data_IF_423727718365
#
_entry.id   IF_423727718365
#
_cell.length_a   1.000
_cell.length_b   1.000
_cell.length_c   1.000
_cell.angle_alpha   90.00
_cell.angle_beta   90.00
_cell.angle_gamma   90.00
#
_symmetry.space_group_name_H-M   'P 1'
#
loop_
_entity.id
_entity.type
_entity.pdbx_description
1 polymer ?
#
# COMPACT_ATOMS: atom_id res chain seq x y z
N UNK A 1 -34.88 -16.53 -58.00
CA UNK A 1 -34.26 -15.83 -57.62
C UNK A 1 -33.59 -14.93 -56.48
N UNK A 2 -34.91 -14.03 -56.39
CA UNK A 2 -34.98 -13.21 -55.84
C UNK A 2 -34.80 -13.37 -54.07
N UNK A 3 -35.03 -14.51 -53.90
CA UNK A 3 -34.85 -14.65 -51.95
C UNK A 3 -33.75 -15.19 -51.75
N UNK A 4 -32.99 -16.16 -52.97
CA UNK A 4 -31.50 -16.67 -52.34
C UNK A 4 -30.38 -15.16 -52.64
N UNK A 5 -30.72 -13.77 -53.46
CA UNK A 5 -30.13 -12.46 -53.63
C UNK A 5 -29.89 -11.95 -51.80
N UNK A 6 -31.04 -11.93 -51.61
CA UNK A 6 -31.25 -11.47 -49.81
C UNK A 6 -30.89 -12.19 -48.82
N UNK A 7 -30.96 -13.37 -48.89
CA UNK A 7 -30.10 -14.44 -47.86
C UNK A 7 -28.34 -13.95 -48.04
N UNK A 8 -27.77 -14.27 -49.25
CA UNK A 8 -26.35 -13.94 -49.80
C UNK A 8 -25.95 -12.19 -48.87
N UNK A 9 -27.01 -11.14 -49.40
CA UNK A 9 -26.45 -9.61 -48.87
C UNK A 9 -26.20 -9.56 -47.38
N UNK A 10 -27.66 -10.21 -47.08
CA UNK A 10 -27.87 -10.32 -45.19
C UNK A 10 -26.48 -11.20 -44.82
N UNK A 11 -26.38 -11.95 -45.17
CA UNK A 11 -25.16 -12.88 -44.55
C UNK A 11 -23.73 -12.19 -44.31
N UNK A 12 -23.52 -11.53 -45.67
CA UNK A 12 -22.62 -10.55 -45.89
C UNK A 12 -22.56 -9.13 -45.24
N UNK A 13 -23.58 -8.50 -45.08
CA UNK A 13 -23.57 -7.53 -44.25
C UNK A 13 -23.15 -8.00 -42.77
N UNK A 14 -24.15 -8.95 -42.20
CA UNK A 14 -23.52 -9.32 -40.86
C UNK A 14 -22.57 -9.96 -40.68
N UNK A 15 -21.72 -10.54 -41.62
CA UNK A 15 -20.10 -11.19 -41.37
C UNK A 15 -19.19 -9.72 -41.47
N UNK A 16 -19.55 -8.62 -42.13
CA UNK A 16 -18.85 -7.12 -42.39
C UNK A 16 -19.35 -6.21 -40.85
N UNK A 17 -20.73 -6.74 -40.28
CA UNK A 17 -20.83 -6.16 -38.75
C UNK A 17 -19.87 -6.52 -37.79
N UNK A 18 -20.07 -8.18 -37.57
CA UNK A 18 -19.51 -8.60 -37.00
C UNK A 18 -18.18 -8.50 -36.64
N UNK A 19 -17.59 -8.58 -38.23
CA UNK A 19 -16.16 -8.30 -38.38
C UNK A 19 -15.51 -6.69 -37.74
N UNK A 20 -16.75 -5.60 -38.05
CA UNK A 20 -16.60 -4.58 -38.07
C UNK A 20 -16.46 -4.55 -35.87
N UNK A 21 -17.76 -4.86 -35.40
CA UNK A 21 -17.73 -5.25 -34.21
C UNK A 21 -16.57 -5.61 -32.92
N UNK A 22 -15.64 -6.92 -33.78
CA UNK A 22 -14.79 -7.61 -33.55
C UNK A 22 -13.45 -6.77 -33.14
N UNK A 23 -13.24 -6.07 -34.76
CA UNK A 23 -12.27 -4.92 -34.59
C UNK A 23 -12.46 -3.50 -33.67
N UNK A 24 -13.55 -3.21 -32.92
CA UNK A 24 -13.85 -2.14 -32.31
C UNK A 24 -13.60 -2.73 -31.14
N UNK A 25 -14.31 -4.10 -30.61
CA UNK A 25 -14.06 -4.77 -29.49
C UNK A 25 -12.48 -4.99 -28.88
N UNK A 26 -11.61 -5.70 -29.90
CA UNK A 26 -10.43 -5.72 -30.13
C UNK A 26 -9.42 -3.94 -29.86
N UNK A 27 -9.58 -3.32 -30.64
CA UNK A 27 -9.09 -2.28 -30.15
C UNK A 27 -9.37 -1.22 -28.90
N UNK A 28 -10.65 -1.32 -28.62
CA UNK A 28 -11.21 -0.79 -27.10
C UNK A 28 -10.25 -2.04 -25.58
N UNK A 29 -10.12 -3.18 -26.24
CA UNK A 29 -9.37 -4.52 -25.25
C UNK A 29 -8.38 -3.44 -25.17
N UNK A 30 -7.37 -3.59 -26.10
CA UNK A 30 -5.82 -2.79 -26.41
C UNK A 30 -5.90 -1.78 -25.50
N UNK A 31 -6.88 -0.49 -25.91
CA UNK A 31 -6.68 0.71 -24.92
C UNK A 31 -7.04 0.17 -23.69
N UNK A 32 -7.98 -0.50 -23.68
CA UNK A 32 -8.41 -0.60 -21.45
C UNK A 32 -6.90 -1.24 -21.22
N UNK A 33 -6.24 -1.94 -21.66
CA UNK A 33 -4.91 -3.17 -21.63
C UNK A 33 -3.60 -2.26 -21.26
N UNK A 34 -3.97 -1.43 -22.10
CA UNK A 34 -2.42 -0.04 -22.19
C UNK A 34 -2.67 0.67 -20.66
N UNK A 35 -4.14 1.04 -20.28
CA UNK A 35 -4.11 2.12 -19.54
C UNK A 35 -4.16 1.27 -18.17
N UNK A 36 -4.33 -0.17 -17.77
CA UNK A 36 -4.36 -0.95 -16.80
C UNK A 36 -2.83 -0.92 -16.82
N UNK A 37 -2.39 -1.14 -17.52
CA UNK A 37 -0.28 -1.76 -17.06
C UNK A 37 -0.03 -0.09 -17.21
N UNK A 38 -0.62 0.71 -17.43
CA UNK A 38 -0.08 2.02 -17.08
C UNK A 38 -0.19 2.75 -15.59
N UNK A 39 -2.03 2.36 -15.30
CA UNK A 39 -1.80 2.35 -14.10
C UNK A 39 -1.15 1.53 -12.58
N UNK A 40 -0.97 0.31 -13.53
CA UNK A 40 -0.31 -1.03 -12.16
C UNK A 40 0.99 -0.42 -12.23
N UNK A 41 1.79 0.72 -13.48
CA UNK A 41 3.22 0.82 -13.14
C UNK A 41 3.22 2.35 -12.41
N UNK A 42 2.43 3.36 -12.33
CA UNK A 42 1.95 4.18 -11.32
C UNK A 42 2.00 3.67 -9.70
N UNK A 43 1.06 3.12 -9.86
CA UNK A 43 1.02 2.00 -8.52
C UNK A 43 2.25 1.48 -7.66
N UNK A 44 2.89 0.64 -8.48
CA UNK A 44 4.03 0.07 -8.30
C UNK A 44 5.40 1.04 -8.19
N UNK A 45 5.56 2.70 -8.76
CA UNK A 45 6.24 3.65 -7.89
C UNK A 45 5.71 4.41 -6.69
N UNK A 46 4.47 4.39 -6.87
CA UNK A 46 4.15 5.38 -5.88
C UNK A 46 4.13 4.25 -4.27
N UNK A 47 3.83 2.79 -4.61
CA UNK A 47 4.38 1.74 -3.39
C UNK A 47 5.49 2.05 -3.13
N UNK A 48 6.71 2.12 -3.92
CA UNK A 48 7.70 1.82 -4.02
C UNK A 48 8.65 2.94 -3.21
N UNK A 49 7.90 4.30 -3.84
CA UNK A 49 8.62 5.33 -3.23
C UNK A 49 7.71 5.76 -1.40
N UNK A 50 6.46 5.15 -1.89
CA UNK A 50 6.30 4.92 0.42
C UNK A 50 6.67 3.89 1.14
N UNK A 51 7.27 2.98 0.29
CA UNK A 51 8.28 2.10 1.06
C UNK A 51 9.20 2.79 1.74
N UNK A 52 9.94 3.45 0.63
CA UNK A 52 11.68 4.16 0.73
C UNK A 52 11.35 5.16 1.73
N UNK A 53 10.15 6.08 1.66
CA UNK A 53 9.99 7.03 2.88
C UNK A 53 9.46 6.88 4.37
N UNK A 54 8.74 5.38 4.18
CA UNK A 54 8.75 4.78 5.40
C UNK A 54 10.38 4.13 6.01
N UNK A 55 11.17 3.78 5.11
CA UNK A 55 12.37 3.04 5.69
C UNK A 55 13.58 4.24 6.08
N UNK A 56 12.99 5.52 5.27
CA UNK A 56 14.06 6.89 5.85
C UNK A 56 13.71 7.46 7.07
N UNK A 57 12.04 7.12 7.38
CA UNK A 57 11.43 7.80 8.63
C UNK A 57 12.07 6.67 9.66
N UNK A 58 12.89 5.47 9.87
CA UNK A 58 13.47 4.83 10.90
C UNK A 58 14.57 4.93 10.51
N UNK A 59 15.48 5.02 9.23
CA UNK A 59 16.74 5.40 8.77
C UNK A 59 17.06 6.58 9.69
N UNK A 60 16.18 7.86 10.10
CA UNK A 60 16.61 8.82 10.18
C UNK A 60 15.93 9.43 11.91
N UNK A 61 15.38 8.10 12.57
CA UNK A 61 15.05 8.36 13.80
C UNK A 61 15.60 6.85 15.06
N UNK A 62 16.35 7.13 16.14
CA UNK A 62 17.04 6.62 16.93
C UNK A 62 16.10 5.97 17.14
N UNK A 63 15.01 6.18 17.57
CA UNK A 63 14.15 5.16 18.19
C UNK A 63 13.06 4.45 17.55
N UNK A 64 12.65 4.92 16.36
CA UNK A 64 12.40 4.03 15.24
C UNK A 64 13.44 3.16 14.87
N UNK A 65 14.35 3.17 14.83
CA UNK A 65 15.58 2.16 14.69
C UNK A 65 15.20 1.18 15.87
N UNK A 66 15.10 1.24 17.20
CA UNK A 66 14.86 0.60 18.68
C UNK A 66 13.82 -0.41 18.16
N UNK A 67 12.82 0.23 17.44
CA UNK A 67 11.42 -0.39 17.52
C UNK A 67 11.54 -1.22 16.35
N UNK A 68 12.08 -1.05 15.25
CA UNK A 68 11.85 -2.50 14.16
C UNK A 68 13.20 -3.05 14.19
N UNK A 69 14.48 -2.61 14.85
CA UNK A 69 15.20 -3.35 14.66
C UNK A 69 15.89 -4.18 15.82
N UNK A 70 15.43 -3.64 17.00
CA UNK A 70 15.65 -3.77 18.21
C UNK A 70 14.87 -4.48 19.07
N UNK A 71 13.17 -4.06 18.45
CA UNK A 71 12.18 -4.72 19.15
C UNK A 71 11.83 -3.99 20.61
N UNK A 72 12.42 -3.04 20.57
CA UNK A 72 12.60 -2.25 22.04
C UNK A 72 11.19 -1.28 22.03
N UNK A 73 10.26 -1.18 23.12
CA UNK A 73 9.66 -0.14 23.09
C UNK A 73 10.24 0.58 24.38
N UNK A 74 10.19 2.04 23.23
CA UNK A 74 10.43 3.10 24.23
C UNK A 74 9.45 3.99 25.17
N UNK A 75 9.76 4.47 26.79
CA UNK A 75 8.36 5.63 27.04
C UNK A 75 8.48 6.93 26.29
N UNK A 76 7.47 7.52 25.59
CA UNK A 76 7.03 8.72 25.01
C UNK A 76 7.76 8.44 23.48
N UNK A 77 7.14 7.38 22.94
CA UNK A 77 7.04 7.05 21.67
C UNK A 77 6.27 7.47 21.30
N UNK A 78 5.74 8.86 20.40
CA UNK A 78 4.63 9.33 19.40
C UNK A 78 3.96 8.18 18.35
N UNK A 79 2.88 8.02 19.50
CA UNK A 79 1.77 6.85 18.86
C UNK A 79 0.40 7.64 18.87
N UNK A 80 -0.53 6.82 17.64
CA UNK A 80 -1.70 7.74 17.79
C UNK A 80 -2.36 7.13 19.04
N UNK A 81 -2.76 8.04 19.79
CA UNK A 81 -3.85 7.62 20.95
C UNK A 81 -3.41 7.16 21.72
N UNK A 82 -2.07 6.77 22.10
CA UNK A 82 -1.27 6.50 23.64
C UNK A 82 -0.81 7.63 24.25
N UNK A 83 0.18 8.64 23.08
CA UNK A 83 0.98 9.37 23.55
C UNK A 83 0.61 10.66 22.86
N UNK A 84 0.09 11.05 21.76
CA UNK A 84 -0.05 12.20 21.19
C UNK A 84 -1.27 12.63 21.40
N UNK A 85 -1.62 14.18 21.87
CA UNK A 85 -3.31 14.81 21.63
C UNK A 85 -3.83 14.24 20.56
N UNK A 86 -2.96 14.37 19.24
CA UNK A 86 -3.59 14.03 17.82
C UNK A 86 -3.13 12.89 17.39
N UNK A 87 -5.26 11.94 17.59
CA UNK A 87 -5.25 10.67 16.90
C UNK A 87 -6.16 11.53 15.81
N UNK A 88 -5.31 12.35 14.64
CA UNK A 88 -5.75 13.49 13.88
C UNK A 88 -5.67 11.95 12.54
N UNK A 89 -6.51 12.12 11.82
CA UNK A 89 -6.22 11.72 9.90
C UNK A 89 -4.91 12.07 9.31
N UNK A 90 -4.29 11.44 8.68
CA UNK A 90 -2.73 12.03 8.46
C UNK A 90 -1.49 10.52 8.34
N UNK A 91 -0.38 10.98 7.49
CA UNK A 91 0.65 9.68 7.40
C UNK A 91 1.16 9.46 8.32
N UNK A 92 1.57 8.03 8.64
CA UNK A 92 2.18 7.49 9.66
C UNK A 92 2.98 6.40 9.06
N UNK A 93 4.09 6.50 9.86
CA UNK A 93 4.69 5.16 9.86
C UNK A 93 4.88 3.51 10.29
N UNK A 94 4.40 2.60 9.64
CA UNK A 94 3.75 1.46 10.12
C UNK A 94 4.90 0.42 10.32
N UNK A 95 5.47 -0.01 11.00
CA UNK A 95 6.80 -0.43 11.72
C UNK A 95 5.85 -2.26 12.47
N UNK A 96 5.86 -2.97 11.76
CA UNK A 96 5.26 -4.54 11.82
C UNK A 96 6.43 -4.65 12.56
N UNK A 97 6.44 -5.31 13.82
CA UNK A 97 7.47 -5.95 14.57
C UNK A 97 7.68 -7.78 14.52
N UNK A 98 8.83 -7.99 14.58
CA UNK A 98 9.12 -9.77 14.31
C UNK A 98 8.97 -10.20 13.05
N UNK A 99 9.39 -11.62 13.24
CA UNK A 99 9.23 -11.83 11.39
C UNK A 99 7.53 -11.67 10.94
N UNK A 100 7.35 -11.08 10.00
CA UNK A 100 5.73 -10.35 9.54
C UNK A 100 6.21 -10.38 7.85
N UNK A 101 4.91 -9.91 7.39
CA UNK A 101 5.14 -9.46 5.92
C UNK A 101 4.97 -7.75 5.75
N UNK A 102 5.31 -7.14 4.95
CA UNK A 102 5.03 -5.90 4.73
C UNK A 102 3.68 -5.22 4.64
N UNK A 103 2.91 -5.98 4.18
CA UNK A 103 1.32 -5.81 4.02
C UNK A 103 1.18 -6.76 4.99
N UNK A 104 0.14 -6.18 6.28
CA UNK A 104 -0.86 -7.76 6.68
C UNK A 104 -1.07 -8.39 6.43
N UNK A 105 -1.88 -9.90 6.68
CA UNK A 105 -2.88 -10.55 5.89
C UNK A 105 -4.09 -10.36 5.42
N UNK A 106 -4.57 -8.97 5.99
CA UNK A 106 -6.27 -8.59 5.71
C UNK A 106 -5.74 -7.57 4.45
N UNK A 107 -4.38 -7.02 4.34
CA UNK A 107 -4.24 -6.34 2.53
C UNK A 107 -5.08 -6.88 1.79
N UNK A 108 -5.49 -6.07 1.04
CA UNK A 108 -5.90 -6.85 -0.41
C UNK A 108 -5.17 -6.00 -1.63
N UNK A 109 -3.90 -6.54 -1.99
CA UNK A 109 -2.16 -6.07 -2.88
C UNK A 109 -3.52 -6.09 -4.21
N UNK A 110 -2.58 -5.34 -5.11
CA UNK A 110 -2.98 -5.35 -6.32
C UNK A 110 -2.78 -7.03 -6.62
N UNK A 111 -3.32 -7.08 -8.05
CA UNK A 111 -3.65 -8.84 -8.75
C UNK A 111 -1.57 -8.47 -9.79
N UNK A 112 -0.79 -8.43 -9.12
CA UNK A 112 0.30 -8.33 -9.53
C UNK A 112 1.82 -8.75 -8.54
N UNK A 113 2.66 -9.36 -8.76
CA UNK A 113 3.72 -10.18 -8.28
C UNK A 113 4.28 -9.66 -7.40
N UNK A 114 4.66 -7.93 -7.71
CA UNK A 114 5.57 -7.24 -6.59
C UNK A 114 4.39 -6.63 -5.46
N UNK A 115 3.48 -6.37 -5.47
CA UNK A 115 2.33 -6.56 -4.54
C UNK A 115 2.12 -7.49 -3.72
N UNK A 116 2.05 -8.98 -4.35
CA UNK A 116 1.65 -10.07 -3.62
C UNK A 116 2.39 -10.69 -2.84
N UNK A 117 4.08 -10.32 -3.60
CA UNK A 117 4.99 -10.59 -2.78
C UNK A 117 5.53 -9.60 -1.22
N UNK A 118 4.52 -8.67 -0.80
CA UNK A 118 4.63 -7.68 -0.07
C UNK A 118 3.92 -8.98 1.60
N UNK A 119 3.03 -9.66 1.05
CA UNK A 119 2.75 -10.51 1.82
C UNK A 119 3.67 -11.79 2.13
N UNK A 120 4.56 -11.53 1.53
CA UNK A 120 5.30 -12.73 2.11
C UNK A 120 6.53 -12.24 3.41
N UNK A 121 6.51 -13.45 4.88
CA UNK A 121 7.01 -13.07 5.56
C UNK A 121 8.34 -12.85 5.45
N UNK A 122 8.83 -11.95 5.99
CA UNK A 122 10.49 -11.64 6.22
C UNK A 122 10.96 -11.31 7.20
N UNK A 123 12.14 -11.86 8.03
CA UNK A 123 12.91 -11.55 9.03
C UNK A 123 13.18 -9.98 9.36
N UNK A 124 12.99 -9.23 8.27
CA UNK A 124 12.96 -8.20 8.62
C UNK A 124 11.92 -7.53 7.56
N UNK A 125 10.81 -7.12 8.10
CA UNK A 125 9.83 -6.56 6.86
C UNK A 125 9.89 -5.02 6.68
N UNK A 126 9.28 -4.74 5.54
CA UNK A 126 9.79 -3.59 4.97
C UNK A 126 8.76 -2.62 5.67
N UNK A 127 9.14 -1.04 6.29
CA UNK A 127 8.50 -0.17 6.55
C UNK A 127 7.59 0.62 5.44
N UNK A 128 6.25 0.38 5.96
CA UNK A 128 5.18 1.30 4.83
C UNK A 128 5.22 2.63 5.58
N UNK A 129 4.92 3.88 4.97
CA UNK A 129 4.42 4.94 4.89
C UNK A 129 2.42 4.32 4.66
N UNK A 130 2.13 4.77 5.51
CA UNK A 130 0.48 4.61 5.40
C UNK A 130 -0.72 5.80 6.23
N UNK A 131 -1.35 6.23 5.05
CA UNK A 131 -2.50 7.59 5.80
C UNK A 131 -3.37 6.41 6.72
N UNK A 132 -3.69 7.13 7.73
CA UNK A 132 -4.73 7.07 8.65
C UNK A 132 -6.09 7.41 8.03
N UNK A 133 -6.92 7.01 7.85
CA UNK A 133 -8.54 7.31 7.15
C UNK A 133 -9.46 7.29 8.25
N UNK A 134 -9.46 6.32 9.35
CA UNK A 134 -10.39 6.52 10.80
C UNK A 134 -9.42 5.78 11.76
N UNK A 135 -9.89 6.24 13.48
CA UNK A 135 -9.81 5.59 14.20
C UNK A 135 -10.78 4.89 14.98
N UNK A 136 -10.36 3.69 15.21
CA UNK A 136 -11.30 2.80 16.24
C UNK A 136 -10.88 3.00 17.43
N UNK A 137 -10.86 3.73 18.66
CA UNK A 137 -10.27 3.55 20.03
C UNK A 137 -10.52 2.81 20.65
N UNK A 138 -11.92 2.34 20.55
CA UNK A 138 -12.18 1.06 21.10
C UNK A 138 -11.50 -0.12 20.96
N UNK A 139 -11.42 -0.61 19.96
CA UNK A 139 -10.60 -1.96 19.40
C UNK A 139 -9.03 -1.69 19.58
N UNK A 140 -8.64 -0.21 19.60
CA UNK A 140 -7.09 0.36 19.47
C UNK A 140 -6.69 -0.16 17.89
N UNK A 141 -7.58 0.48 17.23
CA UNK A 141 -7.36 -0.15 15.78
C UNK A 141 -7.38 1.36 14.33
N UNK A 142 -6.87 1.15 13.73
CA UNK A 142 -6.55 2.37 12.95
C UNK A 142 -7.06 1.68 11.12
N UNK A 143 -8.24 2.17 10.72
CA UNK A 143 -7.89 2.14 8.82
C UNK A 143 -7.28 2.79 8.12
N UNK A 144 -6.51 2.41 7.46
CA UNK A 144 -5.36 2.91 6.95
C UNK A 144 -5.03 2.94 5.85
N UNK A 145 -4.87 3.68 4.58
CA UNK A 145 -4.66 3.63 3.03
C UNK A 145 -3.35 3.60 2.63
N UNK A 146 -3.44 2.69 1.69
CA UNK A 146 -1.57 2.67 1.04
C UNK A 146 -1.66 2.26 -0.70
N UNK A 147 -0.99 2.86 -0.75
CA UNK A 147 -0.54 2.81 -2.81
C UNK A 147 -0.62 1.32 -2.72
N UNK A 148 0.37 0.68 -1.98
CA UNK A 148 0.48 -0.63 -2.33
C UNK A 148 -0.67 -1.99 -2.06
N UNK A 149 -1.93 -1.37 -1.69
CA UNK A 149 -3.45 -1.98 -1.69
C UNK A 149 -4.56 -1.37 -2.36
N UNK A 150 -5.12 -2.14 -3.27
CA UNK A 150 -6.42 -2.12 -3.75
C UNK A 150 -7.79 -1.16 -2.66
N UNK A 151 -7.73 -1.44 -1.30
CA UNK A 151 -8.74 -1.06 -0.37
C UNK A 151 -7.49 -0.88 0.69
N UNK A 152 -8.27 0.29 1.57
CA UNK A 152 -8.42 0.49 2.97
C UNK A 152 -7.97 -0.77 4.12
N UNK A 153 -6.81 -1.09 4.47
CA UNK A 153 -6.98 -2.33 5.86
C UNK A 153 -7.00 -1.61 6.88
N UNK A 154 -6.98 -2.54 7.73
CA UNK A 154 -6.78 -2.53 9.78
C UNK A 154 -5.74 -2.96 9.65
N UNK A 155 -5.10 -1.91 10.60
CA UNK A 155 -3.87 -2.20 11.65
C UNK A 155 -3.91 -1.99 12.93
N UNK A 156 -3.40 -2.61 13.88
CA UNK A 156 -3.19 -1.83 15.29
C UNK A 156 -2.27 -0.74 15.52
N UNK A 157 -3.07 -0.14 16.21
CA UNK A 157 -2.59 1.21 16.42
C UNK A 157 -0.90 1.39 17.27
N UNK A 158 -0.50 0.13 17.84
CA UNK A 158 0.24 -0.10 18.38
C UNK A 158 1.98 -0.11 17.30
N UNK A 159 1.07 -0.82 16.27
CA UNK A 159 1.78 -0.58 14.88
C UNK A 159 2.44 0.69 14.07
N UNK A 160 1.65 1.78 14.38
CA UNK A 160 1.56 3.39 14.27
C UNK A 160 2.47 3.81 14.58
N UNK A 161 3.02 4.69 14.13
CA UNK A 161 4.17 5.98 14.85
C UNK A 161 4.16 7.30 14.28
N UNK A 162 4.31 8.32 14.49
CA UNK A 162 4.57 9.53 13.69
C UNK A 162 5.86 9.40 13.45
N UNK A 163 5.90 10.14 12.21
CA UNK A 163 6.81 10.07 11.69
C UNK A 163 8.53 10.71 12.45
N UNK A 164 8.14 12.08 12.90
CA UNK A 164 9.15 12.79 13.86
C UNK A 164 8.30 12.56 15.45
N UNK A 165 9.57 12.00 15.96
CA UNK A 165 9.60 11.29 17.32
C UNK A 165 10.40 12.57 18.05
N UNK A 166 9.76 13.02 18.79
CA UNK A 166 10.39 14.20 19.74
C UNK A 166 11.59 13.14 20.65
N UNK A 167 11.20 12.32 21.06
CA UNK A 167 12.12 11.37 22.05
C UNK A 167 13.55 11.55 21.11
N UNK A 168 13.92 11.90 19.92
CA UNK A 168 15.26 11.18 18.96
C UNK A 168 15.82 12.40 20.06
N UNK A 169 15.29 13.77 20.22
CA UNK A 169 16.23 14.74 20.40
C UNK A 169 16.95 14.59 21.91
N UNK A 170 15.68 13.82 22.65
CA UNK A 170 16.54 13.78 24.38
C UNK A 170 17.83 12.70 24.53
N UNK A 171 17.88 11.65 23.00
CA UNK A 171 18.57 10.28 23.10
C UNK A 171 19.84 10.87 22.24
N UNK A 172 19.54 12.00 21.51
CA UNK A 172 20.86 12.50 21.20
C UNK A 172 21.66 13.04 21.83
N UNK A 173 21.19 13.62 22.95
CA UNK A 173 21.79 14.18 24.38
C UNK A 173 22.30 13.63 25.07
N UNK A 174 22.00 12.36 25.72
CA UNK A 174 21.52 11.55 26.78
C UNK A 174 23.17 10.50 26.97
N UNK A 175 23.55 10.21 26.25
CA UNK A 175 24.88 9.26 26.00
C UNK A 175 24.20 7.69 26.22
N UNK A 176 23.25 8.20 25.71
CA UNK A 176 22.32 6.65 25.73
C UNK A 176 23.08 6.13 25.02
N UNK A 177 23.63 4.93 25.45
CA UNK A 177 24.03 3.85 24.28
C UNK A 177 23.00 2.67 23.89
N UNK A 178 22.14 3.41 22.45
CA UNK A 178 21.44 2.84 21.88
C UNK A 178 21.78 1.82 20.40
N UNK A 179 22.89 1.87 20.47
CA UNK A 179 23.93 1.80 19.41
C UNK A 179 24.48 0.41 19.34
N UNK A 180 23.96 -0.27 19.52
CA UNK A 180 24.20 -1.76 19.66
C UNK A 180 23.12 -2.53 20.53
#
# INVERSE_FOLDING_TARGET
MKVLSLAIQNKLLLAILTGVASIGSFQVWQYNQAQYEKRMRNAKNDCGVYIELGEDAVRFSPSLKAVKYQNKILPGLEQPGINSESADPGDYVMILRSQSSTLPPNAKPFDDPFFTSLLNKETLPKTLMVSVVSFDKSKKQATVESYCTKKPFVVDMDNLYERSQTIDRNLKHSGFDILF
#
